data_IF_554994705497
#
_entry.id   IF_554994705497
#
_cell.length_a   1.000
_cell.length_b   1.000
_cell.length_c   1.000
_cell.angle_alpha   90.00
_cell.angle_beta   90.00
_cell.angle_gamma   90.00
#
_symmetry.space_group_name_H-M   'P 1'
#
loop_
_entity.id
_entity.type
_entity.pdbx_description
1 polymer ?
#
# COMPACT_ATOMS: atom_id res chain seq x y z
N UNK A 1 -7.63 -13.47 17.00
CA UNK A 1 -8.01 -12.94 15.94
C UNK A 1 -9.36 -12.51 15.51
N UNK A 2 -9.32 -11.23 15.15
CA UNK A 2 -10.42 -10.39 15.00
C UNK A 2 -10.61 -10.33 13.28
N UNK A 3 -12.05 -10.65 13.16
CA UNK A 3 -12.12 -10.30 11.58
C UNK A 3 -13.28 -9.34 11.67
N UNK A 4 -12.96 -8.40 11.04
CA UNK A 4 -13.84 -6.81 10.92
C UNK A 4 -15.54 -7.42 10.71
N UNK A 5 -16.40 -7.14 12.01
CA UNK A 5 -17.94 -7.57 11.67
C UNK A 5 -18.52 -7.03 12.14
N UNK A 6 -19.89 -6.12 11.53
CA UNK A 6 -20.21 -4.63 11.63
C UNK A 6 -21.73 -5.00 12.62
N UNK A 7 -21.83 -6.31 12.83
CA UNK A 7 -22.65 -6.62 13.80
C UNK A 7 -22.08 -6.62 15.24
N UNK A 8 -20.66 -6.51 15.68
CA UNK A 8 -19.59 -6.75 16.84
C UNK A 8 -18.80 -5.74 16.53
N UNK A 9 -18.72 -4.12 16.06
CA UNK A 9 -17.61 -4.00 15.95
C UNK A 9 -16.61 -3.74 16.94
N UNK A 10 -15.30 -3.39 17.37
CA UNK A 10 -14.30 -3.62 18.21
C UNK A 10 -14.39 -2.09 18.76
N UNK A 11 -13.99 -2.86 20.17
CA UNK A 11 -14.06 -1.20 21.01
C UNK A 11 -12.86 -0.17 20.98
N UNK A 12 -12.08 -0.77 20.29
CA UNK A 12 -10.80 0.23 19.99
C UNK A 12 -11.25 1.44 18.66
N UNK A 13 -11.84 0.82 18.03
CA UNK A 13 -12.54 1.37 16.82
C UNK A 13 -13.04 2.80 17.78
N UNK A 14 -13.65 2.81 18.73
CA UNK A 14 -13.86 4.19 18.98
C UNK A 14 -13.11 5.04 19.40
N UNK A 15 -11.58 4.94 19.66
CA UNK A 15 -10.74 5.64 19.92
C UNK A 15 -9.50 5.91 18.78
N UNK A 16 -10.35 5.59 17.75
CA UNK A 16 -9.49 5.84 16.38
C UNK A 16 -9.35 7.13 16.10
N UNK A 17 -7.95 7.12 16.22
CA UNK A 17 -7.79 8.95 15.72
C UNK A 17 -6.91 9.05 14.29
N UNK A 18 -6.15 7.66 13.93
CA UNK A 18 -5.18 7.51 12.66
C UNK A 18 -5.69 6.28 12.05
N UNK A 19 -5.24 6.47 10.78
CA UNK A 19 -5.13 5.21 9.70
C UNK A 19 -3.88 5.70 8.75
N UNK A 20 -3.46 4.57 9.18
CA UNK A 20 -1.63 4.20 8.01
C UNK A 20 -2.25 3.23 7.05
N UNK A 21 -1.76 3.73 5.61
CA UNK A 21 -2.27 2.99 4.88
C UNK A 21 -0.88 1.79 3.72
N UNK A 22 -0.62 0.60 3.47
CA UNK A 22 0.37 0.85 2.29
C UNK A 22 -0.25 1.02 0.81
N UNK A 23 0.06 1.34 -0.43
CA UNK A 23 -0.29 1.65 -1.35
C UNK A 23 -0.93 0.05 -2.25
N UNK A 24 0.67 -0.34 -2.25
CA UNK A 24 0.03 -1.71 -3.55
C UNK A 24 -0.87 -2.85 -2.23
N UNK A 25 -2.04 -3.12 -3.10
CA UNK A 25 -2.47 -4.26 -2.56
C UNK A 25 -3.37 -3.62 -1.38
N UNK A 26 -3.76 -2.54 -1.38
CA UNK A 26 -4.21 -1.46 -0.02
C UNK A 26 -5.33 -0.87 -0.87
N UNK A 27 -4.41 0.61 -1.44
CA UNK A 27 -5.19 1.65 -1.59
C UNK A 27 -5.35 1.11 -3.39
N UNK A 28 -4.48 0.37 -3.79
CA UNK A 28 -4.61 -0.11 -5.43
C UNK A 28 -4.24 -1.17 -5.81
N UNK A 29 -4.93 -1.66 -6.70
CA UNK A 29 -4.80 -3.13 -6.99
C UNK A 29 -3.92 -2.86 -8.18
N UNK A 30 -2.61 -3.11 -8.24
CA UNK A 30 -1.51 -3.10 -9.01
C UNK A 30 -1.03 -4.09 -9.69
N UNK A 31 -1.27 -5.25 -9.82
CA UNK A 31 -0.78 -6.65 -10.18
C UNK A 31 -0.34 -6.50 -12.03
N UNK A 32 -2.02 -6.32 -12.57
CA UNK A 32 -1.45 -6.07 -13.66
C UNK A 32 -0.38 -4.78 -14.20
N UNK A 33 -0.53 -3.81 -13.52
CA UNK A 33 0.49 -2.57 -13.95
C UNK A 33 2.20 -3.17 -13.67
N UNK A 34 1.92 -3.80 -12.64
CA UNK A 34 3.51 -4.31 -12.52
C UNK A 34 3.59 -5.30 -13.34
N UNK A 35 2.99 -6.38 -14.05
CA UNK A 35 3.21 -7.13 -15.35
C UNK A 35 3.61 -6.15 -16.43
N UNK A 36 2.75 -5.14 -16.50
CA UNK A 36 2.89 -4.69 -17.92
C UNK A 36 4.45 -3.33 -17.83
N UNK A 37 4.62 -3.21 -16.35
CA UNK A 37 5.68 -2.20 -16.11
C UNK A 37 7.13 -3.07 -16.61
N UNK A 38 6.97 -4.77 -16.69
CA UNK A 38 8.20 -5.04 -16.82
C UNK A 38 7.92 -5.90 -18.67
N UNK A 39 6.80 -5.73 -18.65
CA UNK A 39 6.53 -6.25 -20.11
C UNK A 39 7.20 -4.88 -21.31
N UNK A 40 6.91 -3.77 -21.01
CA UNK A 40 7.19 -2.55 -21.62
C UNK A 40 8.95 -2.85 -21.37
N UNK A 41 9.67 -2.89 -20.79
CA UNK A 41 10.77 -2.69 -20.00
C UNK A 41 11.23 -4.01 -21.23
N UNK A 42 10.51 -5.15 -21.38
CA UNK A 42 11.62 -6.32 -21.96
C UNK A 42 10.94 -5.79 -23.68
N UNK A 43 9.91 -5.42 -23.85
CA UNK A 43 9.83 -4.71 -25.50
C UNK A 43 10.57 -3.66 -25.77
N UNK A 44 11.11 -2.39 -24.93
CA UNK A 44 11.39 -1.91 -25.02
C UNK A 44 13.58 -2.40 -25.77
N UNK A 45 13.67 -3.42 -25.41
CA UNK A 45 14.73 -4.15 -26.01
C UNK A 45 14.46 -5.16 -26.63
N UNK A 46 13.30 -5.50 -27.27
CA UNK A 46 12.78 -6.31 -27.96
C UNK A 46 13.04 -8.20 -27.58
N UNK A 47 12.27 -7.81 -26.42
CA UNK A 47 12.42 -9.48 -26.05
C UNK A 47 10.74 -9.77 -25.45
N UNK A 48 10.26 -11.07 -25.72
CA UNK A 48 8.90 -11.30 -25.67
C UNK A 48 8.54 -10.92 -24.22
N UNK A 49 7.06 -10.52 -23.74
CA UNK A 49 6.56 -10.35 -22.52
C UNK A 49 7.04 -11.29 -21.48
N UNK A 50 7.01 -11.19 -20.29
CA UNK A 50 7.24 -12.47 -19.15
C UNK A 50 6.24 -13.17 -18.86
N UNK A 51 6.90 -14.32 -18.65
CA UNK A 51 6.29 -15.60 -18.99
C UNK A 51 4.59 -15.61 -17.10
N UNK A 52 4.54 -16.28 -17.45
CA UNK A 52 3.39 -16.59 -15.58
C UNK A 52 4.52 -16.55 -14.85
N UNK A 53 5.13 -17.61 -14.72
CA UNK A 53 5.84 -17.95 -13.49
C UNK A 53 7.04 -16.60 -13.48
N UNK A 54 7.33 -15.58 -14.04
CA UNK A 54 7.92 -15.10 -14.03
C UNK A 54 7.39 -13.43 -13.42
N UNK A 55 6.10 -13.68 -14.04
CA UNK A 55 5.25 -12.61 -13.30
C UNK A 55 5.00 -12.89 -11.72
N UNK A 56 4.40 -14.38 -11.34
CA UNK A 56 4.41 -14.34 -9.99
C UNK A 56 5.85 -13.79 -9.00
N UNK A 57 7.27 -14.29 -10.05
CA UNK A 57 8.35 -13.84 -9.03
C UNK A 57 8.30 -12.19 -9.17
N UNK A 58 8.33 -11.56 -9.84
CA UNK A 58 8.31 -9.80 -9.90
C UNK A 58 7.04 -9.09 -9.34
N UNK A 59 6.07 -10.02 -8.31
CA UNK A 59 5.45 -9.40 -7.53
C UNK A 59 5.80 -9.49 -6.12
N UNK A 60 6.79 -10.42 -6.15
CA UNK A 60 7.38 -10.77 -5.02
C UNK A 60 8.55 -9.74 -4.04
N UNK A 61 9.25 -9.58 -5.47
CA UNK A 61 10.58 -9.35 -5.10
C UNK A 61 11.09 -7.53 -5.77
N UNK A 62 12.14 -6.84 -4.91
CA UNK A 62 12.61 -5.48 -5.27
C UNK A 62 13.39 -5.66 -7.07
N UNK A 63 12.84 -4.63 -7.41
CA UNK A 63 13.07 -3.75 -8.85
C UNK A 63 14.29 -4.76 -9.46
N UNK A 64 15.26 -4.49 -8.83
CA UNK A 64 16.82 -4.72 -9.05
C UNK A 64 16.88 -6.30 -8.82
N UNK A 65 16.46 -7.01 -8.04
CA UNK A 65 16.37 -8.47 -8.07
C UNK A 65 15.42 -9.08 -9.18
N UNK A 66 14.13 -8.38 -9.76
CA UNK A 66 13.50 -8.75 -10.58
C UNK A 66 13.72 -8.67 -12.15
N UNK A 67 14.56 -7.43 -12.29
CA UNK A 67 15.25 -7.23 -13.54
C UNK A 67 16.64 -8.67 -13.81
N UNK A 68 17.25 -8.76 -13.00
CA UNK A 68 18.49 -9.87 -13.13
C UNK A 68 17.48 -11.24 -12.86
N UNK A 69 17.01 -11.38 -12.46
CA UNK A 69 15.93 -12.68 -12.95
C UNK A 69 15.33 -12.46 -14.37
N UNK A 70 14.52 -11.69 -14.95
CA UNK A 70 13.93 -11.80 -16.52
C UNK A 70 14.64 -11.07 -17.15
N UNK A 71 15.92 -10.72 -17.36
CA UNK A 71 16.95 -9.92 -18.09
C UNK A 71 17.90 -10.62 -18.22
N UNK A 72 18.66 -10.96 -19.34
CA UNK A 72 19.88 -11.55 -19.71
C UNK A 72 21.38 -10.70 -19.22
N UNK A 73 21.93 -10.64 -18.45
CA UNK A 73 23.00 -9.95 -18.19
C UNK A 73 23.70 -9.22 -19.08
N UNK A 74 23.99 -9.51 -20.18
CA UNK A 74 24.40 -8.80 -21.38
C UNK A 74 23.70 -7.55 -21.72
N UNK A 75 22.30 -7.91 -21.49
CA UNK A 75 21.30 -6.77 -21.83
C UNK A 75 21.00 -5.66 -20.87
N UNK A 76 21.18 -6.03 -19.66
CA UNK A 76 21.08 -5.37 -18.14
C UNK A 76 20.86 -3.77 -18.71
N UNK A 77 22.00 -3.26 -19.03
CA UNK A 77 22.52 -1.76 -19.17
C UNK A 77 21.17 -1.28 -19.77
N UNK A 78 21.16 -1.90 -21.30
CA UNK A 78 20.00 -1.86 -22.53
C UNK A 78 18.16 -1.40 -21.46
N UNK A 79 18.18 -1.83 -20.67
CA UNK A 79 17.27 -2.43 -19.72
C UNK A 79 16.88 -1.40 -18.88
N UNK A 80 17.89 -1.38 -18.22
CA UNK A 80 18.19 0.22 -17.72
C UNK A 80 17.87 1.53 -18.25
N UNK A 81 18.34 1.70 -19.53
CA UNK A 81 18.28 2.55 -20.19
C UNK A 81 16.67 2.90 -20.24
N UNK A 82 16.11 1.41 -20.86
CA UNK A 82 14.53 1.59 -21.05
C UNK A 82 13.68 2.28 -19.81
N UNK A 83 14.27 1.96 -18.92
CA UNK A 83 13.36 2.12 -17.37
C UNK A 83 13.79 3.12 -17.15
N UNK A 84 14.48 3.66 -17.10
CA UNK A 84 14.93 5.27 -17.00
C UNK A 84 14.17 6.16 -17.51
N UNK A 85 13.84 5.94 -18.96
CA UNK A 85 12.86 6.78 -20.07
C UNK A 85 11.26 6.90 -19.73
N UNK A 86 11.16 5.43 -19.04
CA UNK A 86 9.59 5.00 -19.35
C UNK A 86 8.73 6.03 -18.63
N UNK A 87 7.57 6.53 -18.97
CA UNK A 87 6.65 7.39 -18.41
C UNK A 87 5.78 6.37 -17.62
N UNK A 88 5.79 6.49 -16.43
CA UNK A 88 5.37 5.85 -15.30
C UNK A 88 3.67 5.61 -15.57
N UNK A 89 2.99 6.75 -15.82
CA UNK A 89 1.85 7.13 -16.46
C UNK A 89 0.90 5.74 -17.77
N UNK A 90 2.16 5.33 -18.40
CA UNK A 90 2.12 4.66 -19.73
C UNK A 90 1.57 2.96 -18.90
N UNK A 91 1.73 2.96 -17.13
CA UNK A 91 0.55 1.55 -16.71
C UNK A 91 -0.47 1.93 -15.66
N UNK A 92 -0.52 3.41 -15.64
CA UNK A 92 -1.85 3.82 -15.06
C UNK A 92 -3.42 3.34 -15.43
N UNK A 93 -3.64 2.93 -16.86
CA UNK A 93 -4.29 2.16 -17.67
C UNK A 93 -4.85 0.91 -16.39
N UNK A 94 -3.60 -0.01 -16.11
CA UNK A 94 -3.82 -1.02 -15.51
C UNK A 94 -3.53 -1.10 -13.81
N UNK A 95 -4.32 -0.02 -13.61
CA UNK A 95 -4.03 0.02 -11.87
C UNK A 95 -5.33 0.59 -11.70
N UNK A 96 -6.09 -0.09 -10.78
CA UNK A 96 -6.96 0.31 -10.33
C UNK A 96 -7.44 0.54 -8.58
N UNK A 97 -8.07 1.45 -8.23
CA UNK A 97 -8.66 1.63 -6.80
C UNK A 97 -9.24 0.26 -6.52
N UNK A 98 -8.70 -0.04 -5.18
CA UNK A 98 -9.72 -1.20 -4.56
C UNK A 98 -11.12 -0.39 -4.66
N UNK A 99 -11.66 -1.88 -4.20
CA UNK A 99 -13.07 -1.80 -4.08
C UNK A 99 -13.79 -1.22 -2.92
N UNK A 100 -14.62 -0.21 -2.78
CA UNK A 100 -14.86 0.68 -1.45
C UNK A 100 -13.89 1.53 -0.59
N UNK A 101 -12.61 1.67 -1.38
CA UNK A 101 -11.44 2.58 -0.68
C UNK A 101 -12.10 3.68 -0.82
N UNK A 102 -12.80 4.51 -1.66
CA UNK A 102 -13.10 6.20 -1.77
C UNK A 102 -13.99 6.65 -0.21
N UNK A 103 -15.08 5.71 -0.51
CA UNK A 103 -16.34 5.29 0.61
C UNK A 103 -15.42 5.40 1.62
N UNK A 104 -14.48 4.66 1.75
CA UNK A 104 -13.99 4.54 3.45
C UNK A 104 -12.89 5.83 3.89
N UNK A 105 -12.46 6.26 2.51
CA UNK A 105 -11.59 7.40 2.76
C UNK A 105 -12.68 8.90 3.60
N UNK A 106 -13.69 9.10 2.50
CA UNK A 106 -15.05 9.90 3.07
C UNK A 106 -15.77 9.66 4.17
N UNK A 107 -15.76 7.84 4.46
CA UNK A 107 -15.99 7.68 6.06
C UNK A 107 -15.07 8.80 6.90
N UNK A 108 -13.80 7.91 6.87
CA UNK A 108 -12.72 8.09 7.62
C UNK A 108 -12.45 9.74 8.37
N UNK A 109 -12.35 10.87 7.03
CA UNK A 109 -12.62 12.23 6.84
C UNK A 109 -13.80 12.53 7.40
N UNK A 110 -14.59 12.38 7.19
CA UNK A 110 -15.96 12.62 8.42
C UNK A 110 -16.18 12.08 9.53
N UNK A 111 -15.22 11.16 9.83
CA UNK A 111 -15.10 11.03 11.48
C UNK A 111 -13.83 12.00 11.82
N UNK A 112 -13.22 12.97 11.12
CA UNK A 112 -12.09 13.28 11.40
C UNK A 112 -10.55 12.38 12.09
N UNK A 113 -11.01 11.19 11.59
CA UNK A 113 -9.87 10.28 11.24
C UNK A 113 -8.31 10.64 10.19
N UNK A 114 -7.19 11.17 11.01
CA UNK A 114 -6.04 11.82 10.10
C UNK A 114 -5.78 10.40 9.35
N UNK A 115 -5.39 10.32 8.26
CA UNK A 115 -4.72 9.39 6.89
C UNK A 115 -3.59 9.62 6.54
N UNK A 116 -2.64 8.63 6.59
CA UNK A 116 -1.28 9.02 6.07
C UNK A 116 -1.26 7.61 5.14
N UNK A 117 -0.20 7.49 4.35
CA UNK A 117 0.19 7.16 3.01
C UNK A 117 1.49 6.45 3.59
N UNK A 118 1.69 4.90 3.73
CA UNK A 118 3.49 4.79 4.08
C UNK A 118 3.67 3.53 3.15
N UNK A 119 4.79 3.65 2.10
CA UNK A 119 4.83 2.87 0.85
C UNK A 119 6.27 2.57 0.52
N UNK A 120 6.38 1.20 0.02
CA UNK A 120 8.22 1.11 -0.50
C UNK A 120 8.12 1.50 -1.78
N UNK A 121 6.80 2.05 -2.74
CA UNK A 121 6.90 3.01 -3.76
C UNK A 121 8.38 4.13 -3.05
N UNK A 122 9.16 4.41 -4.22
CA UNK A 122 10.25 5.60 -3.89
C UNK A 122 9.43 6.81 -4.42
N UNK A 123 8.81 7.03 -5.69
CA UNK A 123 8.89 8.34 -5.81
C UNK A 123 7.47 8.23 -7.21
N UNK A 124 6.90 7.60 -6.87
CA UNK A 124 5.15 7.35 -7.77
C UNK A 124 4.15 7.92 -7.15
N UNK A 125 4.32 7.65 -5.65
CA UNK A 125 2.71 7.54 -4.94
C UNK A 125 2.11 8.70 -5.08
N UNK A 126 2.68 10.17 -5.16
CA UNK A 126 1.76 11.29 -5.02
C UNK A 126 1.45 11.61 -6.49
N UNK A 127 1.83 10.85 -7.69
CA UNK A 127 1.53 11.19 -8.87
C UNK A 127 0.24 9.90 -9.12
N UNK A 128 0.57 9.04 -8.35
CA UNK A 128 -0.68 8.00 -8.28
C UNK A 128 -1.90 8.26 -7.70
N UNK A 129 -1.47 8.82 -6.57
CA UNK A 129 -2.55 9.43 -5.38
C UNK A 129 -3.21 10.62 -6.01
N UNK A 130 -2.62 11.56 -6.87
CA UNK A 130 -3.34 12.55 -7.97
C UNK A 130 -4.44 11.89 -8.98
N UNK A 131 -3.55 10.94 -9.57
CA UNK A 131 -4.26 10.33 -10.84
C UNK A 131 -5.52 10.29 -10.04
N UNK A 132 -6.11 9.26 -9.35
CA UNK A 132 -6.80 9.00 -8.81
C UNK A 132 -8.19 9.96 -7.72
N UNK A 133 -7.34 11.18 -7.65
CA UNK A 133 -8.18 12.06 -6.87
C UNK A 133 -8.29 12.22 -5.12
N UNK A 134 -7.25 11.32 -4.94
CA UNK A 134 -7.30 10.70 -3.45
C UNK A 134 -6.05 11.31 -2.55
N UNK A 135 -5.55 11.98 -3.40
CA UNK A 135 -4.03 12.97 -2.72
C UNK A 135 -4.63 13.31 -1.63
N UNK A 136 -5.74 14.16 -1.49
CA UNK A 136 -6.75 15.01 -0.42
C UNK A 136 -6.47 14.49 0.80
N UNK A 137 -6.74 13.02 1.00
CA UNK A 137 -7.53 12.58 2.20
C UNK A 137 -5.98 12.22 2.61
N UNK A 138 -4.79 12.20 2.27
CA UNK A 138 -3.38 11.96 3.03
C UNK A 138 -2.84 12.87 3.74
N UNK A 139 -2.20 12.70 4.90
CA UNK A 139 -1.25 13.53 5.36
C UNK A 139 -0.47 12.51 6.29
N UNK A 140 0.36 13.00 6.47
CA UNK A 140 1.68 12.48 5.28
C UNK A 140 1.56 11.25 4.83
N UNK A 141 2.20 11.90 3.23
CA UNK A 141 2.52 10.87 2.52
C UNK A 141 4.09 10.20 2.30
N UNK A 142 4.22 9.17 2.82
CA UNK A 142 5.78 8.27 3.01
C UNK A 142 6.80 7.60 2.33
N UNK A 143 6.68 8.01 1.42
CA UNK A 143 7.59 7.20 0.33
C UNK A 143 8.85 6.44 0.74
N UNK A 144 9.61 4.92 0.03
CA UNK A 144 10.77 4.54 0.48
C UNK A 144 11.80 5.82 0.32
N UNK A 145 11.76 6.54 -1.13
CA UNK A 145 12.69 7.46 -1.52
C UNK A 145 12.97 8.49 -0.35
N UNK A 146 12.05 9.07 0.31
CA UNK A 146 12.02 9.52 1.59
C UNK A 146 13.10 8.98 2.73
N UNK A 147 12.61 7.98 3.39
CA UNK A 147 13.48 7.08 4.13
C UNK A 147 15.14 6.34 4.09
N UNK A 148 15.79 6.28 5.02
CA UNK A 148 17.37 5.56 5.33
C UNK A 148 16.49 4.47 5.41
N UNK A 149 15.76 3.94 5.77
CA UNK A 149 15.52 2.32 5.40
C UNK A 149 13.69 2.62 5.17
N UNK A 150 13.36 1.53 4.31
CA UNK A 150 11.94 1.57 3.85
C UNK A 150 11.47 0.27 4.74
N UNK A 151 10.13 -0.14 4.78
CA UNK A 151 9.93 -1.73 5.55
C UNK A 151 10.50 -2.24 4.80
N UNK A 152 10.52 -3.64 6.18
CA UNK A 152 9.88 -3.53 7.22
C UNK A 152 10.27 -2.35 8.54
N UNK A 153 11.13 -1.50 7.89
CA UNK A 153 11.68 -0.67 9.03
C UNK A 153 10.32 0.02 10.02
N UNK A 154 10.50 0.50 10.98
CA UNK A 154 9.44 1.49 11.52
C UNK A 154 9.60 2.84 11.12
N UNK A 155 10.80 3.51 10.55
CA UNK A 155 11.18 4.98 10.73
C UNK A 155 9.55 5.50 9.74
N UNK A 156 9.44 5.18 9.02
CA UNK A 156 8.05 6.04 8.77
C UNK A 156 6.80 5.81 9.17
N UNK A 157 7.19 4.90 10.05
CA UNK A 157 5.52 4.90 10.82
C UNK A 157 6.16 6.01 11.94
N UNK A 158 7.34 6.03 12.86
CA UNK A 158 7.65 6.93 13.29
C UNK A 158 7.50 8.15 12.50
N UNK A 159 8.06 8.39 11.72
CA UNK A 159 7.98 9.81 11.68
C UNK A 159 6.59 10.30 11.41
N UNK A 160 5.61 9.47 10.74
CA UNK A 160 4.10 9.56 10.97
C UNK A 160 3.47 9.95 12.07
N UNK A 161 3.86 9.25 13.30
CA UNK A 161 3.82 9.62 14.67
C UNK A 161 4.26 10.78 15.10
N UNK A 162 4.96 10.91 14.96
CA UNK A 162 5.97 11.99 15.38
C UNK A 162 4.74 13.22 14.46
N UNK A 163 4.73 13.30 13.67
CA UNK A 163 3.73 14.59 13.19
C UNK A 163 2.29 14.39 13.65
N UNK A 164 1.46 13.43 14.07
CA UNK A 164 0.55 12.85 14.57
C UNK A 164 0.25 13.60 16.25
N UNK A 165 1.32 13.56 16.84
CA UNK A 165 1.37 13.68 17.99
C UNK A 165 0.16 12.16 18.92
N UNK A 166 -0.31 11.47 18.06
CA UNK A 166 -1.35 10.68 18.53
C UNK A 166 -0.72 9.44 19.66
N UNK A 167 -1.42 8.90 20.62
CA UNK A 167 -1.45 7.89 21.31
C UNK A 167 -1.10 6.53 20.52
N UNK A 168 -0.10 6.06 20.45
CA UNK A 168 -0.24 4.88 20.02
C UNK A 168 -1.19 3.78 19.47
N UNK A 169 -2.19 3.33 20.72
CA UNK A 169 -3.35 2.83 21.13
C UNK A 169 -4.60 3.39 20.13
N UNK A 170 -4.52 4.45 19.39
CA UNK A 170 -5.20 5.31 18.91
C UNK A 170 -4.93 5.33 17.38
N UNK A 171 -3.52 4.80 16.73
CA UNK A 171 -3.63 4.47 15.46
C UNK A 171 -3.39 2.92 14.90
N UNK A 172 -3.63 2.82 13.29
CA UNK A 172 -3.82 1.28 12.86
C UNK A 172 -3.51 1.81 11.87
N UNK A 173 -2.46 0.44 11.14
CA UNK A 173 -1.96 0.45 10.21
C UNK A 173 -2.50 -0.94 9.08
N UNK A 174 -3.17 -0.46 8.17
CA UNK A 174 -3.95 -1.30 7.06
C UNK A 174 -2.67 -1.27 6.05
N UNK A 175 -2.49 -2.89 5.62
CA UNK A 175 -1.36 -3.65 4.85
C UNK A 175 -1.77 -4.93 4.64
N UNK A 176 -1.44 -5.48 3.46
CA UNK A 176 -1.33 -6.79 2.93
C UNK A 176 -0.10 -7.72 2.67
N UNK A 177 0.84 -7.34 3.22
CA UNK A 177 1.98 -7.83 3.45
C UNK A 177 2.86 -8.24 4.71
N UNK A 178 3.58 -8.87 4.84
CA UNK A 178 4.59 -9.22 6.26
C UNK A 178 5.71 -8.25 6.03
N UNK A 179 6.28 -7.24 4.90
CA UNK A 179 6.70 -5.97 5.59
C UNK A 179 5.99 -4.81 6.71
N UNK A 180 4.58 -4.85 5.81
CA UNK A 180 3.61 -4.10 6.58
C UNK A 180 3.26 -4.38 7.85
N UNK A 181 3.35 -5.65 8.37
CA UNK A 181 3.01 -6.89 9.62
C UNK A 181 4.06 -6.39 10.45
N UNK A 182 5.17 -6.24 10.40
CA UNK A 182 6.80 -6.12 10.63
C UNK A 182 7.09 -4.70 10.97
N UNK A 183 6.58 -4.06 10.34
CA UNK A 183 7.02 -2.59 10.60
C UNK A 183 5.63 -1.98 11.01
N UNK A 184 4.86 -1.98 11.03
CA UNK A 184 3.43 -1.78 12.78
C UNK A 184 3.90 -2.32 13.51
N UNK A 185 4.32 -4.27 13.90
CA UNK A 185 4.98 -4.44 15.14
C UNK A 185 6.07 -3.92 16.13
N UNK A 186 7.02 -3.23 14.59
CA UNK A 186 8.17 -2.95 15.29
C UNK A 186 7.89 -1.04 15.83
N UNK A 187 6.99 -0.39 15.28
CA UNK A 187 6.36 0.54 15.71
C UNK A 187 5.34 0.61 17.33
N UNK A 188 4.88 -0.88 17.04
CA UNK A 188 4.17 -0.50 18.50
C UNK A 188 2.97 -0.24 18.33
N UNK A 189 2.02 -0.18 17.00
CA UNK A 189 1.00 -0.06 16.41
C UNK A 189 0.12 -1.09 16.01
N UNK A 190 -1.42 -1.00 16.26
CA UNK A 190 -1.89 -2.14 15.57
C UNK A 190 -1.83 -2.07 14.12
N UNK A 191 -1.57 -3.50 13.92
CA UNK A 191 -1.63 -4.08 12.60
C UNK A 191 -3.47 -4.42 12.11
N UNK A 192 -4.01 -4.74 10.58
CA UNK A 192 -5.21 -4.89 10.35
C UNK A 192 -4.55 -5.55 8.71
N UNK A 193 -4.54 -6.63 8.44
CA UNK A 193 -4.42 -7.14 7.49
C UNK A 193 -5.87 -7.15 6.55
N UNK A 194 -5.36 -6.57 5.49
CA UNK A 194 -6.43 -6.19 4.33
C UNK A 194 -6.13 -7.71 3.54
N UNK A 195 -7.06 -8.51 2.94
CA UNK A 195 -7.64 -9.45 2.15
C UNK A 195 -6.39 -10.78 2.48
N UNK A 196 -6.02 -10.43 3.32
CA UNK A 196 -4.72 -11.30 3.78
C UNK A 196 -4.72 -12.19 5.51
N UNK A 197 -5.37 -13.21 5.25
CA UNK A 197 -5.81 -14.10 6.73
C UNK A 197 -4.49 -14.46 7.27
N UNK A 198 -3.39 -14.90 6.28
CA UNK A 198 -1.84 -15.94 6.39
C UNK A 198 -0.96 -14.73 7.59
N UNK A 199 -1.55 -13.61 7.66
CA UNK A 199 -0.82 -12.88 8.46
C UNK A 199 -1.41 -12.78 10.27
N UNK A 200 -0.36 -12.26 10.95
CA UNK A 200 -0.68 -11.77 12.47
C UNK A 200 -1.11 -10.54 12.19
N UNK A 201 -1.91 -10.65 12.63
CA UNK A 201 -3.07 -8.97 12.68
C UNK A 201 -4.27 -8.80 14.20
N UNK A 202 -4.09 -7.81 14.15
CA UNK A 202 -5.02 -7.23 15.69
C UNK A 202 -6.07 -7.56 14.89
N UNK A 203 -6.92 -7.16 13.81
CA UNK A 203 -7.71 -7.22 13.09
C UNK A 203 -7.61 -7.56 11.16
N UNK A 204 -8.36 -8.49 10.99
CA UNK A 204 -8.77 -8.76 9.39
C UNK A 204 -10.11 -7.94 8.84
N UNK A 205 -9.13 -7.64 7.57
CA UNK A 205 -9.86 -6.70 6.69
C UNK A 205 -10.08 -7.97 5.64
N UNK A 206 -11.61 -8.31 4.84
CA UNK A 206 -11.93 -8.82 4.33
C UNK A 206 -12.14 -7.78 2.96
N UNK A 207 -12.62 -7.16 3.46
CA UNK A 207 -13.13 -5.83 2.09
C UNK A 207 -13.21 -4.69 2.78
N UNK A 208 -12.78 -3.11 2.80
CA UNK A 208 -12.99 -2.04 3.09
C UNK A 208 -14.66 -1.65 3.59
N UNK A 209 -15.85 -2.13 2.97
CA UNK A 209 -17.42 -2.18 3.11
C UNK A 209 -17.20 -2.09 4.59
N UNK A 210 -16.62 -4.01 5.15
CA UNK A 210 -16.96 -4.27 6.22
C UNK A 210 -16.32 -3.09 7.63
N UNK A 211 -15.27 -2.88 7.16
CA UNK A 211 -14.88 -1.65 7.95
C UNK A 211 -15.63 -0.78 7.59
N UNK A 212 -16.04 -0.09 7.03
CA UNK A 212 -16.96 1.04 6.56
C UNK A 212 -18.40 1.16 7.43
N UNK A 213 -18.29 0.02 7.70
CA UNK A 213 -19.94 -0.25 8.49
C UNK A 213 -19.52 -0.28 9.82
N UNK A 214 -18.67 -0.79 10.63
CA UNK A 214 -18.14 -0.74 11.90
C UNK A 214 -17.86 0.39 12.05
N UNK A 215 -17.42 1.30 10.58
CA UNK A 215 -17.24 2.52 11.78
C UNK A 215 -18.75 3.86 11.54
N UNK A 216 -19.39 3.16 11.15
CA UNK A 216 -20.77 3.91 11.18
C UNK A 216 -21.67 4.04 11.71
N UNK A 217 -21.21 2.90 12.90
CA UNK A 217 -21.81 2.50 14.58
C UNK A 217 -21.41 3.89 15.63
N UNK A 218 -19.88 4.64 15.00
CA UNK A 218 -19.20 5.77 15.55
C UNK A 218 -20.52 6.99 15.83
N UNK A 219 -20.63 7.53 14.38
CA UNK A 219 -21.97 8.71 13.79
C UNK A 219 -22.89 8.68 14.61
N UNK A 220 -23.50 7.56 15.71
CA UNK A 220 -24.64 7.53 16.55
C UNK A 220 -24.47 7.54 17.92
N UNK A 221 -23.22 8.31 18.13
CA UNK A 221 -23.11 8.77 19.56
C UNK A 221 -22.44 10.28 20.38
#
# INVERSE_FOLDING_TARGET
MYVCNPASPPEFLARLSGVIFDCDGVLVDSRDANRMYYNLIREGIGMLPITPDEEDYVHMHAVGECLDRIIPAERREEAEEVRRNLDYRDIFPYIFLEDGLVELLETLDGLGVRMAVHTNRTNTVELLLAHFEIDRFFSPVIAAGALKRPKPDPEGVHRILTDWQFPKDAVAYIGDSALDERSAAAAGIAFWSYKNPGLAAAMHLPDFDSLRLCLSGRAAK
#
